data_IF_379174577544
#
_entry.id   IF_379174577544
#
_cell.length_a   1.000
_cell.length_b   1.000
_cell.length_c   1.000
_cell.angle_alpha   90.00
_cell.angle_beta   90.00
_cell.angle_gamma   90.00
#
_symmetry.space_group_name_H-M   'P 1'
#
loop_
_entity.id
_entity.type
_entity.pdbx_description
1 polymer ?
#
# COMPACT_ATOMS: atom_id res chain seq x y z
N UNK A 1 -16.05 5.44 -61.77
CA UNK A 1 -16.35 7.23 -61.19
C UNK A 1 -17.05 6.20 -59.98
N UNK A 2 -16.19 7.10 -58.65
CA UNK A 2 -16.72 6.75 -57.19
C UNK A 2 -17.84 6.54 -56.90
N UNK A 3 -18.03 5.33 -56.03
CA UNK A 3 -19.37 5.38 -54.77
C UNK A 3 -18.30 5.27 -53.64
N UNK A 4 -18.58 5.85 -52.41
CA UNK A 4 -18.69 5.51 -51.22
C UNK A 4 -18.98 6.71 -50.32
N UNK A 5 -20.28 5.78 -49.86
CA UNK A 5 -21.13 7.59 -48.83
C UNK A 5 -20.50 7.35 -47.76
N UNK A 6 -20.42 8.41 -47.22
CA UNK A 6 -20.41 9.15 -45.59
C UNK A 6 -20.31 7.89 -44.80
N UNK A 7 -19.58 7.75 -44.39
CA UNK A 7 -19.23 6.40 -42.69
C UNK A 7 -17.88 6.61 -42.23
N UNK A 8 -17.67 7.40 -41.17
CA UNK A 8 -16.73 7.16 -40.04
C UNK A 8 -17.36 7.95 -38.77
N UNK A 9 -17.65 7.65 -37.65
CA UNK A 9 -17.75 8.08 -36.56
C UNK A 9 -16.13 7.94 -35.56
N UNK A 10 -15.37 9.16 -35.67
CA UNK A 10 -14.39 9.02 -35.15
C UNK A 10 -15.09 9.69 -33.50
N UNK A 11 -15.48 8.23 -32.72
CA UNK A 11 -15.79 8.70 -31.20
C UNK A 11 -14.78 8.37 -30.64
N UNK A 12 -14.00 9.40 -30.12
CA UNK A 12 -12.96 9.62 -29.47
C UNK A 12 -12.91 8.34 -27.81
N UNK A 13 -12.08 7.42 -28.01
CA UNK A 13 -11.91 6.83 -26.65
C UNK A 13 -10.72 7.29 -25.83
N UNK A 14 -11.56 8.19 -25.15
CA UNK A 14 -10.83 8.62 -24.11
C UNK A 14 -10.46 7.47 -22.73
N UNK A 15 -9.51 7.05 -22.76
CA UNK A 15 -9.14 5.71 -21.91
C UNK A 15 -8.69 6.41 -20.64
N UNK A 16 -8.97 6.55 -19.84
CA UNK A 16 -9.07 6.87 -18.54
C UNK A 16 -8.46 5.62 -17.92
N UNK A 17 -6.90 5.98 -17.95
CA UNK A 17 -5.76 4.69 -17.47
C UNK A 17 -5.63 5.25 -16.06
N UNK A 18 -6.84 4.71 -15.10
CA UNK A 18 -7.13 4.84 -13.77
C UNK A 18 -5.67 4.31 -12.90
N UNK A 19 -4.61 5.10 -13.02
CA UNK A 19 -3.23 4.82 -11.74
C UNK A 19 -4.03 4.33 -11.03
N UNK A 20 -4.51 3.34 -10.31
CA UNK A 20 -4.94 2.43 -8.70
C UNK A 20 -3.77 2.61 -8.58
N UNK A 21 -2.90 3.59 -7.58
CA UNK A 21 -1.92 3.51 -6.82
C UNK A 21 -2.18 2.60 -5.86
N UNK A 22 -1.93 1.39 -5.71
CA UNK A 22 -1.82 0.35 -4.51
C UNK A 22 -0.93 0.90 -3.46
N UNK A 23 -1.61 1.74 -2.56
CA UNK A 23 -0.29 2.27 -2.18
C UNK A 23 0.33 1.07 -0.92
N UNK A 24 1.05 0.59 -1.35
CA UNK A 24 2.69 -0.15 -1.10
C UNK A 24 3.36 0.53 -0.81
N UNK A 25 4.16 -0.66 -0.16
CA UNK A 25 5.38 -0.23 1.06
C UNK A 25 6.40 0.30 -0.72
N UNK A 26 7.05 1.28 -0.28
CA UNK A 26 8.47 1.41 -1.07
C UNK A 26 9.70 0.87 -1.37
N UNK A 27 10.53 1.16 -2.12
CA UNK A 27 11.44 0.57 -2.04
C UNK A 27 13.01 0.85 -1.05
N UNK A 28 12.48 1.67 -0.30
CA UNK A 28 13.66 1.73 0.90
C UNK A 28 12.68 2.77 1.80
N UNK A 29 13.19 2.68 2.98
CA UNK A 29 12.71 3.61 4.30
C UNK A 29 12.69 4.15 3.89
N UNK A 30 11.49 5.19 4.02
CA UNK A 30 11.44 6.94 4.38
C UNK A 30 12.07 7.47 5.12
N UNK A 31 12.83 8.50 5.13
CA UNK A 31 12.98 9.85 5.70
C UNK A 31 11.95 9.87 7.31
N UNK A 32 10.38 10.96 6.23
CA UNK A 32 9.44 10.62 7.04
C UNK A 32 8.64 9.31 7.86
N UNK A 33 8.46 8.99 8.85
CA UNK A 33 8.39 7.80 9.43
C UNK A 33 6.68 7.98 9.28
N UNK A 34 6.23 6.52 8.73
CA UNK A 34 4.58 6.47 8.77
C UNK A 34 3.87 6.30 10.13
N UNK A 35 2.67 7.26 10.04
CA UNK A 35 2.10 6.95 11.73
C UNK A 35 1.03 6.29 11.71
N UNK A 36 0.21 5.60 12.64
CA UNK A 36 -1.32 5.23 12.78
C UNK A 36 -2.09 6.11 12.81
N UNK A 37 -2.85 5.78 11.83
CA UNK A 37 -3.87 7.23 11.99
C UNK A 37 -5.62 6.40 11.63
N UNK A 38 -6.65 6.73 12.47
CA UNK A 38 -7.70 6.33 11.89
C UNK A 38 -8.16 7.18 10.68
N UNK A 39 -8.36 5.79 9.80
CA UNK A 39 -9.02 6.11 8.54
C UNK A 39 -10.15 5.46 8.48
N UNK A 40 -11.72 6.05 8.40
CA UNK A 40 -12.90 5.51 8.45
C UNK A 40 -13.11 4.41 9.32
N UNK A 41 -12.83 4.56 10.95
CA UNK A 41 -13.02 4.41 11.92
C UNK A 41 -12.01 2.78 12.29
N UNK A 42 -11.32 2.43 11.49
CA UNK A 42 -10.33 1.43 11.23
C UNK A 42 -8.38 2.25 11.79
N UNK A 43 -7.82 1.62 12.01
CA UNK A 43 -6.08 1.80 11.90
C UNK A 43 -6.05 1.64 10.79
N UNK A 44 -4.68 2.47 10.17
CA UNK A 44 -4.19 2.54 9.00
C UNK A 44 -2.61 3.33 8.58
N UNK A 45 -2.33 3.13 8.24
CA UNK A 45 -0.76 3.57 7.98
C UNK A 45 -1.34 5.31 6.80
N UNK A 46 -0.66 6.23 7.39
CA UNK A 46 -1.13 7.51 6.80
C UNK A 46 -0.45 7.35 5.54
N UNK A 47 1.20 6.82 5.52
CA UNK A 47 2.13 7.56 4.21
C UNK A 47 2.47 5.78 4.01
N UNK A 48 2.41 5.10 3.48
CA UNK A 48 2.51 3.05 3.55
C UNK A 48 3.61 3.25 2.79
N UNK A 49 4.04 4.01 1.23
CA UNK A 49 5.01 4.14 0.46
C UNK A 49 6.54 4.87 1.33
N UNK A 50 6.45 4.90 2.96
CA UNK A 50 7.25 5.18 3.70
C UNK A 50 8.14 3.85 3.93
N UNK A 51 7.05 2.95 4.03
CA UNK A 51 8.24 1.59 4.31
C UNK A 51 8.59 1.11 3.54
N UNK A 52 10.02 0.16 3.58
CA UNK A 52 10.95 -0.36 2.98
C UNK A 52 10.72 -1.97 3.10
N UNK A 53 11.40 -2.54 2.25
CA UNK A 53 11.70 -4.06 2.27
C UNK A 53 11.71 -4.59 3.60
N UNK A 54 10.54 -5.57 3.95
CA UNK A 54 10.85 -5.99 5.44
C UNK A 54 12.39 -6.81 5.12
N UNK A 55 13.64 -6.46 6.10
CA UNK A 55 15.09 -7.50 6.39
C UNK A 55 14.45 -8.85 6.57
N UNK A 56 14.90 -9.68 6.05
CA UNK A 56 15.03 -10.77 5.88
C UNK A 56 15.00 -11.65 8.12
N UNK A 57 15.70 -10.82 8.75
CA UNK A 57 15.91 -11.57 9.73
C UNK A 57 14.40 -11.05 10.45
N UNK A 58 13.77 -10.33 10.10
CA UNK A 58 12.56 -10.01 10.45
C UNK A 58 11.39 -10.51 10.03
N UNK A 59 11.53 -10.98 8.71
CA UNK A 59 10.20 -11.64 8.03
C UNK A 59 8.98 -12.55 8.70
N UNK A 60 10.29 -13.56 9.80
CA UNK A 60 9.18 -14.28 10.29
C UNK A 60 8.59 -13.46 11.31
N UNK A 61 9.05 -12.49 12.38
CA UNK A 61 8.34 -11.69 13.30
C UNK A 61 7.15 -10.89 12.76
N UNK A 62 7.18 -10.21 11.72
CA UNK A 62 6.62 -9.31 10.56
C UNK A 62 5.36 -10.39 9.99
N UNK A 63 5.66 -11.53 9.63
CA UNK A 63 4.35 -12.56 9.32
C UNK A 63 3.57 -13.20 10.53
N UNK A 64 4.42 -12.82 11.53
CA UNK A 64 3.62 -13.27 12.60
C UNK A 64 2.76 -12.54 12.83
N UNK A 65 3.42 -11.40 13.36
CA UNK A 65 2.39 -10.05 13.97
C UNK A 65 1.17 -9.54 12.54
N UNK A 66 1.33 -9.74 11.27
CA UNK A 66 0.14 -9.53 10.61
C UNK A 66 -0.46 -10.64 10.06
N UNK A 67 -0.03 -12.15 10.47
CA UNK A 67 -1.29 -13.19 10.73
C UNK A 67 -2.07 -13.13 11.68
N UNK A 68 -2.16 -12.34 12.55
CA UNK A 68 -3.17 -11.84 13.19
C UNK A 68 -4.06 -11.42 12.98
N UNK A 69 -4.44 -10.45 11.73
CA UNK A 69 -4.88 -9.70 11.22
C UNK A 69 -6.09 -10.92 10.10
N UNK A 70 -5.45 -12.27 10.04
CA UNK A 70 -5.97 -13.29 9.28
C UNK A 70 -7.05 -13.27 9.10
N UNK A 71 -8.24 -13.60 8.23
CA UNK A 71 -9.78 -14.13 8.67
C UNK A 71 -9.80 -15.21 7.37
N UNK A 72 -11.35 -16.05 7.62
CA UNK A 72 -11.67 -16.96 6.53
C UNK A 72 -11.25 -16.48 5.11
N UNK A 73 -11.53 -15.19 4.64
CA UNK A 73 -11.35 -14.74 3.59
C UNK A 73 -10.23 -13.81 3.04
N UNK A 74 -9.18 -13.61 4.01
CA UNK A 74 -7.62 -12.69 3.67
C UNK A 74 -6.96 -13.40 4.67
N UNK A 75 -6.01 -13.61 4.05
CA UNK A 75 -4.34 -13.84 5.02
C UNK A 75 -3.49 -12.80 4.98
N UNK A 76 -2.51 -12.30 6.06
CA UNK A 76 -1.82 -11.14 5.43
C UNK A 76 -0.70 -11.63 6.62
N UNK A 77 0.32 -11.32 5.32
CA UNK A 77 2.03 -10.94 5.64
C UNK A 77 2.85 -10.14 5.67
N UNK A 78 3.76 -9.49 5.83
CA UNK A 78 4.86 -8.75 6.30
C UNK A 78 5.12 -8.40 4.87
N UNK A 79 4.90 -7.01 3.94
CA UNK A 79 5.70 -6.70 3.04
C UNK A 79 6.58 -5.60 2.77
N UNK A 80 6.20 -5.06 4.23
CA UNK A 80 7.13 -3.73 4.29
C UNK A 80 7.44 -3.27 5.97
N UNK A 81 8.56 -2.85 6.16
CA UNK A 81 8.89 -2.72 7.69
C UNK A 81 9.43 -1.08 7.98
N UNK A 82 9.33 -0.71 8.75
CA UNK A 82 10.11 0.79 8.90
C UNK A 82 10.10 0.81 10.62
N UNK A 83 11.72 1.37 10.64
CA UNK A 83 12.55 1.16 11.92
C UNK A 83 11.80 2.45 12.96
N UNK A 84 10.91 3.23 12.06
CA UNK A 84 10.91 4.43 13.07
C UNK A 84 9.57 4.43 12.97
N UNK A 85 8.69 4.18 12.54
CA UNK A 85 6.84 4.08 12.90
C UNK A 85 6.16 4.16 13.85
N UNK A 86 5.69 4.90 14.00
CA UNK A 86 4.90 6.13 14.94
C UNK A 86 3.82 4.91 15.00
N UNK A 87 3.00 5.33 16.08
CA UNK A 87 1.80 4.95 17.09
C UNK A 87 0.36 5.92 16.42
N UNK A 88 -0.57 5.48 16.97
CA UNK A 88 -1.43 6.68 16.90
C UNK A 88 -1.69 8.25 17.38
N UNK A 89 -0.38 8.35 18.86
CA UNK A 89 0.19 9.01 19.71
C UNK A 89 1.24 9.69 18.88
N UNK A 90 2.20 9.56 17.66
CA UNK A 90 2.72 9.75 17.23
C UNK A 90 4.21 9.24 17.57
N UNK A 91 4.36 8.50 18.54
CA UNK A 91 5.36 8.44 19.08
C UNK A 91 6.38 6.48 18.64
N UNK A 92 7.43 6.65 18.67
CA UNK A 92 8.33 5.62 17.52
C UNK A 92 7.86 4.00 18.12
N UNK A 93 7.45 3.21 17.44
CA UNK A 93 7.57 1.52 17.85
C UNK A 93 8.70 1.22 18.03
N UNK A 94 9.24 0.64 19.25
CA UNK A 94 10.66 0.40 20.07
C UNK A 94 11.31 -0.75 18.82
N UNK A 95 10.64 -1.21 18.34
CA UNK A 95 11.07 -2.61 17.39
C UNK A 95 10.60 -2.44 16.20
N UNK A 96 10.27 -0.94 15.33
CA UNK A 96 9.58 -0.92 14.38
C UNK A 96 8.33 -0.92 13.87
N UNK A 97 7.48 -1.14 12.73
CA UNK A 97 6.27 -1.33 12.70
C UNK A 97 5.88 -2.32 11.27
N UNK A 98 5.26 -3.11 10.58
CA UNK A 98 5.09 -3.67 9.41
C UNK A 98 3.92 -3.16 9.25
N UNK A 99 4.31 -3.34 7.68
CA UNK A 99 3.32 -3.43 6.71
C UNK A 99 2.74 -4.37 6.49
N UNK A 100 0.97 -4.62 6.47
CA UNK A 100 0.54 -5.64 6.35
C UNK A 100 -0.49 -5.45 5.40
N UNK A 101 -0.25 -6.39 4.23
CA UNK A 101 -0.94 -6.94 3.18
C UNK A 101 -1.97 -8.37 3.23
#
# INVERSE_FOLDING_TARGET
MRFCRVVSLLAIWVGVAGCTLALRPGAFEGAAPPRLITLDGKAGWDNPAAFGPVPAELQATGDAICSSMNSRWRRFHATGYHSRAQDINGEPFAKGAYYCE
#
